data_IF_585871658657
#
_entry.id   IF_585871658657
#
_cell.length_a   1.000
_cell.length_b   1.000
_cell.length_c   1.000
_cell.angle_alpha   90.00
_cell.angle_beta   90.00
_cell.angle_gamma   90.00
#
_symmetry.space_group_name_H-M   'P 1'
#
loop_
_entity.id
_entity.type
_entity.pdbx_description
1 polymer ?
#
# COMPACT_ATOMS: atom_id res chain seq x y z
N UNK A 1 -62.36 2.95 -39.51
CA UNK A 1 -63.08 3.14 -38.88
C UNK A 1 -63.07 3.86 -37.37
N UNK A 2 -63.55 4.70 -37.22
CA UNK A 2 -63.97 5.15 -35.99
C UNK A 2 -62.96 5.42 -34.96
N UNK A 3 -62.44 6.74 -34.41
CA UNK A 3 -63.04 7.42 -33.41
C UNK A 3 -63.27 6.83 -32.14
N UNK A 4 -62.57 7.85 -31.43
CA UNK A 4 -63.12 8.10 -30.21
C UNK A 4 -62.05 8.26 -29.14
N UNK A 5 -61.98 10.17 -29.23
CA UNK A 5 -62.67 10.73 -27.69
C UNK A 5 -61.81 10.71 -26.43
N UNK A 6 -61.46 11.30 -25.79
CA UNK A 6 -62.20 12.56 -25.63
C UNK A 6 -61.41 13.44 -23.99
N UNK A 7 -61.65 14.08 -23.95
CA UNK A 7 -61.68 15.15 -23.06
C UNK A 7 -60.33 14.99 -22.07
N UNK A 8 -59.87 16.03 -20.76
CA UNK A 8 -60.55 17.48 -20.72
C UNK A 8 -59.02 17.96 -19.73
N UNK A 9 -58.90 19.15 -20.46
CA UNK A 9 -59.10 20.65 -19.40
C UNK A 9 -58.40 20.47 -18.22
N UNK A 10 -57.76 21.38 -17.76
CA UNK A 10 -58.01 22.21 -17.37
C UNK A 10 -56.70 22.95 -16.05
N UNK A 11 -55.11 23.97 -16.87
CA UNK A 11 -55.81 25.03 -15.80
C UNK A 11 -55.65 25.22 -14.79
N UNK A 12 -54.73 25.68 -13.51
CA UNK A 12 -54.26 27.13 -13.92
C UNK A 12 -53.80 27.53 -12.97
N UNK A 13 -52.50 28.09 -12.59
CA UNK A 13 -52.51 29.29 -11.07
C UNK A 13 -52.12 28.33 -10.11
N UNK A 14 -51.45 29.02 -8.64
CA UNK A 14 -50.76 29.93 -8.79
C UNK A 14 -50.11 30.17 -7.00
N UNK A 15 -49.19 30.80 -7.19
CA UNK A 15 -48.13 31.04 -5.51
C UNK A 15 -49.16 30.64 -4.44
N UNK A 16 -47.70 29.95 -3.93
CA UNK A 16 -47.79 31.00 -2.18
C UNK A 16 -46.19 30.87 -2.53
N UNK A 17 -45.76 31.44 -2.36
CA UNK A 17 -43.92 31.87 -1.92
C UNK A 17 -44.31 31.67 -0.29
N UNK A 18 -43.09 30.60 0.08
CA UNK A 18 -42.97 30.31 1.16
C UNK A 18 -41.37 30.33 1.16
N UNK A 19 -41.03 32.00 1.86
CA UNK A 19 -39.84 32.27 2.17
C UNK A 19 -39.57 31.92 3.79
N UNK A 20 -39.30 29.99 3.48
CA UNK A 20 -38.23 29.50 4.62
C UNK A 20 -36.89 29.81 4.38
N UNK A 21 -36.67 30.18 5.80
CA UNK A 21 -34.96 31.02 6.20
C UNK A 21 -34.26 29.85 5.50
N UNK A 22 -33.17 30.70 5.04
CA UNK A 22 -31.66 30.41 4.96
C UNK A 22 -31.00 29.96 6.00
N UNK A 23 -31.34 28.08 6.33
CA UNK A 23 -30.21 27.39 7.17
C UNK A 23 -29.05 27.22 6.34
N UNK A 24 -27.99 28.22 6.59
CA UNK A 24 -26.76 28.06 6.12
C UNK A 24 -26.24 26.29 6.99
N UNK A 25 -26.59 25.32 5.99
CA UNK A 25 -25.42 23.99 7.18
C UNK A 25 -24.91 23.65 5.65
N UNK A 26 -23.53 23.91 5.76
CA UNK A 26 -22.57 23.36 4.72
C UNK A 26 -22.85 22.75 3.63
N UNK A 27 -22.95 23.40 2.57
CA UNK A 27 -22.77 22.62 0.99
C UNK A 27 -21.44 22.93 0.86
N UNK A 28 -20.51 22.27 2.15
CA UNK A 28 -18.85 22.31 1.91
C UNK A 28 -18.48 21.05 3.12
N UNK A 29 -17.64 19.77 2.77
CA UNK A 29 -16.76 19.63 1.82
C UNK A 29 -16.55 18.38 1.66
N UNK A 30 -17.37 17.63 0.98
CA UNK A 30 -17.43 16.07 0.34
C UNK A 30 -16.10 15.81 -0.53
N UNK A 31 -15.06 16.88 -0.18
CA UNK A 31 -13.75 16.81 -1.54
C UNK A 31 -12.38 17.21 -0.88
N UNK A 32 -12.25 16.43 0.48
CA UNK A 32 -11.39 16.73 0.69
C UNK A 32 -10.81 15.22 1.48
N UNK A 33 -9.73 15.41 1.05
CA UNK A 33 -8.90 13.71 1.81
C UNK A 33 -9.01 12.66 0.54
N UNK A 34 -8.98 12.70 -0.80
CA UNK A 34 -8.69 11.94 -1.91
C UNK A 34 -7.26 11.86 -2.55
N UNK A 35 -6.05 12.88 -1.28
CA UNK A 35 -4.56 12.88 -2.17
C UNK A 35 -4.20 11.38 -1.49
N UNK A 36 -4.61 10.25 -2.09
CA UNK A 36 -3.52 9.31 -2.07
C UNK A 36 -2.18 9.62 -1.41
N UNK A 37 -1.59 9.18 -0.58
CA UNK A 37 -0.21 9.77 0.01
C UNK A 37 0.60 9.29 -0.69
N UNK A 38 1.08 9.67 -1.53
CA UNK A 38 2.47 9.15 -2.23
C UNK A 38 3.82 9.21 -1.87
N UNK A 39 4.06 9.52 -0.87
CA UNK A 39 4.93 9.43 0.15
C UNK A 39 5.73 8.05 0.26
N UNK A 40 7.10 7.83 0.55
CA UNK A 40 7.33 6.20 0.83
C UNK A 40 7.36 6.13 1.91
N UNK A 41 6.58 4.66 2.45
CA UNK A 41 6.41 4.60 3.78
C UNK A 41 7.34 3.22 4.07
N UNK A 42 7.54 3.36 5.21
CA UNK A 42 8.35 2.41 6.07
C UNK A 42 7.87 1.34 6.41
N UNK A 43 7.50 0.10 6.02
CA UNK A 43 6.56 -0.65 6.66
C UNK A 43 7.56 -1.65 7.04
N UNK A 44 7.35 -1.93 9.04
CA UNK A 44 8.14 -3.46 9.94
C UNK A 44 7.17 -4.48 9.33
N UNK A 45 7.92 -5.53 9.02
CA UNK A 45 7.35 -6.56 8.91
C UNK A 45 7.34 -7.55 10.38
N UNK A 46 6.38 -7.88 10.95
CA UNK A 46 6.52 -8.81 11.90
C UNK A 46 6.83 -10.62 11.16
N UNK A 47 8.43 -10.76 12.11
CA UNK A 47 8.66 -12.40 11.37
C UNK A 47 8.01 -13.57 11.50
N UNK A 48 6.92 -13.86 10.44
CA UNK A 48 6.45 -15.18 10.08
C UNK A 48 7.05 -16.01 9.48
N UNK A 49 8.60 -15.84 9.24
CA UNK A 49 9.14 -16.35 8.11
C UNK A 49 10.27 -17.47 8.89
N UNK A 50 10.27 -17.57 9.99
CA UNK A 50 11.26 -18.13 11.23
C UNK A 50 12.04 -19.39 10.28
N UNK A 51 11.14 -20.42 9.88
CA UNK A 51 10.86 -21.37 8.64
C UNK A 51 11.53 -21.12 7.79
N UNK A 52 12.61 -19.94 6.87
CA UNK A 52 13.17 -19.67 6.01
C UNK A 52 14.21 -19.25 6.30
N UNK A 53 14.38 -18.77 7.79
CA UNK A 53 16.01 -18.35 8.19
C UNK A 53 16.16 -19.59 9.46
N UNK A 54 16.23 -20.80 9.38
CA UNK A 54 16.62 -21.54 10.91
C UNK A 54 17.44 -20.83 11.42
N UNK A 55 19.07 -20.72 10.84
CA UNK A 55 20.13 -19.82 11.20
C UNK A 55 20.52 -19.25 11.69
N UNK A 56 19.46 -17.91 11.08
CA UNK A 56 19.87 -16.26 11.58
C UNK A 56 19.49 -15.85 12.94
N UNK A 57 20.02 -15.22 13.40
CA UNK A 57 19.30 -14.12 14.96
C UNK A 57 19.23 -12.76 14.13
N UNK A 58 18.75 -12.50 15.66
CA UNK A 58 17.88 -10.95 15.56
C UNK A 58 17.92 -10.29 14.20
N UNK A 59 17.07 -11.33 13.81
CA UNK A 59 16.20 -11.21 12.14
C UNK A 59 14.70 -9.67 12.23
N UNK A 60 15.59 -8.58 11.22
CA UNK A 60 15.00 -7.85 11.45
C UNK A 60 14.27 -7.53 9.24
N UNK A 61 13.05 -7.75 9.37
CA UNK A 61 12.65 -7.69 8.30
C UNK A 61 11.67 -6.42 7.86
N UNK A 62 11.99 -5.48 7.12
CA UNK A 62 11.75 -4.04 6.48
C UNK A 62 11.12 -3.68 5.57
N UNK A 63 10.10 -3.37 4.94
CA UNK A 63 10.01 -2.73 3.69
C UNK A 63 9.92 -1.29 3.32
N UNK A 64 10.39 -0.58 2.33
CA UNK A 64 10.16 0.94 1.80
C UNK A 64 9.32 0.51 0.61
N UNK A 65 8.15 1.30 0.75
CA UNK A 65 7.10 0.90 -0.28
C UNK A 65 6.94 2.68 -0.86
N UNK A 66 6.99 2.72 -1.84
CA UNK A 66 6.22 4.11 -2.81
C UNK A 66 5.22 4.26 -3.70
N UNK A 67 3.71 4.08 -3.10
CA UNK A 67 2.74 3.67 -4.35
C UNK A 67 2.58 4.45 -5.14
N UNK A 68 3.47 5.45 -5.34
CA UNK A 68 3.17 6.61 -6.55
C UNK A 68 4.03 5.60 -8.02
N UNK A 69 5.22 4.63 -7.44
CA UNK A 69 5.95 4.29 -8.21
C UNK A 69 5.71 2.57 -8.63
N UNK A 70 4.63 2.30 -7.51
CA UNK A 70 4.89 1.29 -7.21
C UNK A 70 6.21 0.26 -7.07
N UNK A 71 6.76 0.66 -6.40
CA UNK A 71 8.28 0.60 -6.25
C UNK A 71 8.61 -0.41 -4.38
N UNK A 72 8.93 -1.24 -4.36
CA UNK A 72 9.03 -1.68 -2.81
C UNK A 72 10.71 -2.43 -2.70
N UNK A 73 11.35 -1.79 -1.58
CA UNK A 73 12.70 -1.98 -1.39
C UNK A 73 12.56 -2.72 -0.14
N UNK A 74 12.97 -4.03 -0.04
CA UNK A 74 13.35 -5.00 1.24
C UNK A 74 14.17 -5.35 1.61
N UNK A 75 14.11 -4.41 3.27
CA UNK A 75 15.66 -5.23 3.95
C UNK A 75 15.68 -6.17 4.77
N UNK A 76 16.67 -7.54 4.82
CA UNK A 76 16.41 -8.23 5.62
C UNK A 76 17.85 -8.03 6.59
N UNK A 77 17.69 -7.82 7.43
CA UNK A 77 18.77 -7.50 8.30
C UNK A 77 18.84 -8.59 9.50
N UNK A 78 20.14 -9.03 9.72
CA UNK A 78 20.38 -10.09 10.61
C UNK A 78 21.49 -10.20 11.54
N UNK A 79 22.12 -10.92 12.27
CA UNK A 79 23.39 -10.59 13.04
C UNK A 79 24.49 -11.00 11.95
N UNK A 80 25.53 -10.43 11.65
CA UNK A 80 26.26 -11.26 10.66
C UNK A 80 26.93 -12.25 10.45
N UNK A 81 27.06 -13.14 12.13
CA UNK A 81 27.91 -14.32 12.01
C UNK A 81 27.33 -15.35 11.80
N UNK A 82 25.70 -15.55 11.51
CA UNK A 82 24.86 -15.89 11.30
C UNK A 82 23.88 -15.95 9.74
N UNK A 83 24.46 -14.67 8.66
CA UNK A 83 23.73 -14.54 8.23
C UNK A 83 24.04 -15.88 7.00
N UNK A 84 23.25 -16.09 6.02
CA UNK A 84 23.19 -17.45 5.23
C UNK A 84 22.64 -16.12 3.74
N UNK A 85 23.07 -16.24 2.92
CA UNK A 85 22.74 -15.82 1.61
C UNK A 85 21.24 -16.42 1.17
N UNK A 86 21.13 -17.53 1.04
CA UNK A 86 19.96 -18.37 0.48
C UNK A 86 18.56 -18.27 1.24
N UNK A 87 18.91 -17.96 3.18
CA UNK A 87 18.01 -17.71 3.84
C UNK A 87 17.33 -16.62 3.68
N UNK A 88 17.93 -15.81 3.45
CA UNK A 88 17.76 -14.15 3.28
C UNK A 88 16.88 -13.70 2.09
N UNK A 89 17.30 -14.85 1.28
CA UNK A 89 17.09 -14.59 -0.44
C UNK A 89 15.52 -15.48 -0.38
N UNK A 90 15.26 -16.49 0.02
CA UNK A 90 14.31 -17.05 0.11
C UNK A 90 13.05 -16.11 1.20
N UNK A 91 13.66 -16.05 2.55
CA UNK A 91 12.53 -15.12 2.94
C UNK A 91 12.38 -13.71 2.71
N UNK A 92 13.12 -13.35 1.92
CA UNK A 92 12.64 -11.54 0.90
C UNK A 92 11.68 -12.18 -0.13
N UNK A 93 12.01 -13.34 -1.10
CA UNK A 93 11.19 -13.37 -1.82
C UNK A 93 9.78 -14.21 -0.97
N UNK A 94 9.76 -14.72 -0.02
CA UNK A 94 7.91 -14.93 0.48
C UNK A 94 7.40 -13.39 1.01
N UNK A 95 8.66 -12.49 1.40
CA UNK A 95 8.16 -11.37 1.82
C UNK A 95 7.36 -10.71 0.64
N UNK A 96 8.06 -10.66 -0.40
CA UNK A 96 7.36 -9.89 -1.78
C UNK A 96 6.48 -10.76 -2.15
N UNK A 97 6.77 -12.06 -2.27
CA UNK A 97 4.71 -12.94 -2.64
C UNK A 97 3.95 -12.31 -1.92
N UNK A 98 3.70 -12.25 -0.30
CA UNK A 98 2.58 -11.87 0.39
C UNK A 98 2.06 -10.38 0.36
N UNK A 99 3.45 -9.67 0.44
CA UNK A 99 2.80 -8.18 -0.14
C UNK A 99 2.29 -8.33 -1.79
N UNK A 100 2.74 -8.90 -2.96
CA UNK A 100 1.94 -9.20 -3.65
C UNK A 100 0.24 -9.54 -3.48
N UNK A 101 0.08 -10.08 -2.65
CA UNK A 101 -1.39 -11.03 -2.70
C UNK A 101 -2.16 -9.92 -1.72
N UNK A 102 -1.29 -9.01 -0.93
CA UNK A 102 -2.02 -8.43 -0.23
C UNK A 102 -2.29 -6.67 -1.09
N UNK A 103 -1.85 -6.59 -1.98
CA UNK A 103 -1.79 -5.29 -2.86
C UNK A 103 -2.54 -5.70 -4.31
N UNK A 104 -2.32 -7.37 -4.63
CA UNK A 104 -3.26 -7.17 -5.76
C UNK A 104 -2.35 -7.23 -7.26
N UNK A 105 -0.99 -7.43 -6.80
CA UNK A 105 -0.12 -7.52 -8.03
C UNK A 105 -0.04 -8.63 -8.08
N UNK A 106 0.22 -9.44 -9.58
CA UNK A 106 0.53 -10.42 -9.97
C UNK A 106 2.03 -11.02 -10.15
N UNK A 107 2.89 -10.11 -10.19
CA UNK A 107 4.55 -10.22 -10.28
C UNK A 107 4.99 -8.81 -10.34
N UNK A 108 6.43 -9.41 -9.53
CA UNK A 108 7.27 -8.36 -9.39
C UNK A 108 8.58 -8.35 -10.46
N UNK A 109 9.24 -6.84 -10.63
CA UNK A 109 10.53 -7.35 -11.32
C UNK A 109 11.32 -6.85 -10.64
N UNK A 110 12.67 -6.65 -10.60
CA UNK A 110 13.96 -6.51 -10.00
C UNK A 110 14.37 -5.08 -10.73
N UNK A 111 14.40 -4.03 -10.14
CA UNK A 111 14.75 -2.84 -10.55
C UNK A 111 16.25 -2.65 -10.97
N UNK A 112 16.96 -3.22 -9.64
CA UNK A 112 18.48 -3.24 -9.34
C UNK A 112 18.81 -4.67 -8.46
N UNK A 113 20.33 -5.37 -9.00
CA UNK A 113 20.66 -6.75 -8.27
C UNK A 113 20.51 -6.01 -7.20
N UNK A 114 20.30 -7.55 -6.18
CA UNK A 114 20.47 -7.40 -4.84
C UNK A 114 21.88 -7.44 -4.53
N UNK A 115 21.72 -6.95 -3.06
CA UNK A 115 23.24 -6.48 -2.31
C UNK A 115 23.17 -6.82 -1.35
N UNK A 116 24.27 -7.38 -0.59
CA UNK A 116 24.60 -7.64 0.65
C UNK A 116 25.52 -6.50 1.34
N UNK A 117 25.50 -6.07 2.51
CA UNK A 117 26.08 -4.93 3.30
C UNK A 117 26.37 -5.57 4.63
N UNK A 118 27.39 -5.54 5.35
CA UNK A 118 28.14 -5.67 6.65
C UNK A 118 28.40 -4.41 7.08
N UNK A 119 27.61 -3.91 8.31
CA UNK A 119 28.04 -2.52 9.09
C UNK A 119 27.94 -3.32 10.35
N UNK A 120 28.39 -2.19 11.31
CA UNK A 120 28.57 -2.27 12.90
C UNK A 120 27.24 -1.63 13.31
N UNK A 121 26.43 -2.21 13.78
CA UNK A 121 25.04 -1.02 14.54
C UNK A 121 25.70 -0.06 15.45
N UNK A 122 25.13 0.90 15.62
CA UNK A 122 25.66 1.99 16.65
C UNK A 122 25.14 1.58 18.04
N UNK A 123 23.85 1.07 17.88
CA UNK A 123 23.36 0.90 19.72
C UNK A 123 24.11 -0.23 20.42
N UNK A 124 23.62 -1.75 19.39
CA UNK A 124 24.10 -3.09 20.08
C UNK A 124 25.56 -2.90 19.83
N UNK A 125 26.49 -2.31 19.42
CA UNK A 125 27.72 -2.53 18.73
C UNK A 125 27.94 -4.02 18.26
N UNK A 126 26.85 -4.63 17.70
CA UNK A 126 27.31 -5.92 17.55
C UNK A 126 27.36 -5.86 15.40
N UNK A 127 27.89 -6.71 14.90
CA UNK A 127 28.47 -6.86 13.68
C UNK A 127 26.80 -7.43 12.50
N UNK A 128 26.20 -6.33 11.78
CA UNK A 128 25.04 -6.92 11.23
C UNK A 128 25.37 -7.28 9.74
N UNK A 129 24.60 -8.34 8.88
CA UNK A 129 24.47 -8.05 7.72
C UNK A 129 22.87 -7.77 7.19
N UNK A 130 22.88 -6.86 6.42
CA UNK A 130 21.50 -6.47 5.54
C UNK A 130 21.84 -6.92 4.04
N UNK A 131 20.75 -7.88 3.75
CA UNK A 131 20.42 -8.05 2.15
C UNK A 131 19.31 -7.25 2.11
N UNK A 132 19.50 -6.38 0.98
CA UNK A 132 18.14 -5.88 0.14
C UNK A 132 18.13 -6.00 -1.27
N UNK A 133 16.82 -6.27 -1.49
CA UNK A 133 15.97 -6.31 -2.87
C UNK A 133 15.44 -5.31 -3.01
N UNK A 134 15.91 -4.35 -4.31
CA UNK A 134 14.85 -3.55 -5.05
C UNK A 134 13.90 -3.93 -6.31
N UNK A 135 12.97 -3.69 -5.74
CA UNK A 135 11.61 -4.57 -6.92
C UNK A 135 10.77 -3.41 -7.24
N UNK A 136 9.67 -3.39 -8.81
CA UNK A 136 8.69 -2.83 -8.78
C UNK A 136 7.59 -3.63 -9.19
N UNK A 137 6.36 -3.26 -8.70
CA UNK A 137 5.35 -4.11 -9.34
C UNK A 137 4.59 -3.60 -10.26
N UNK A 138 3.83 -4.57 -11.20
CA UNK A 138 3.17 -3.65 -12.43
C UNK A 138 1.83 -4.52 -12.12
N UNK A 139 0.82 -3.28 -12.46
CA UNK A 139 -0.29 -3.25 -12.04
C UNK A 139 -1.15 -4.06 -13.27
#
# INVERSE_FOLDING_TARGET
>A
MKKILSLIAIATLALTSVVFAQSAADATVEAANSYADRTTQTITVEDQYDYLHPTAKNVQITLEYTPLTDEVRLYYTCLASSYDQGEAMNTAMAVLQDFAGEHQYKHYFYKAKDKTKYFRDADSKLRMARYSSYVYYKK
#
